data_IF_549874292372
#
_entry.id   IF_549874292372
#
_cell.length_a   1.000
_cell.length_b   1.000
_cell.length_c   1.000
_cell.angle_alpha   90.00
_cell.angle_beta   90.00
_cell.angle_gamma   90.00
#
_symmetry.space_group_name_H-M   'P 1'
#
loop_
_entity.id
_entity.type
_entity.pdbx_description
1 polymer ?
#
# COMPACT_ATOMS: atom_id res chain seq x y z
N UNK A 1 -8.27 -24.83 -1.55
CA UNK A 1 -8.81 -24.61 -3.46
C UNK A 1 -7.91 -24.89 -4.15
N UNK A 2 -7.90 -25.98 -4.86
CA UNK A 2 -6.70 -26.60 -5.62
C UNK A 2 -6.94 -25.84 -7.17
N UNK A 3 -6.76 -24.94 -7.63
CA UNK A 3 -6.89 -24.07 -9.34
C UNK A 3 -5.72 -23.48 -8.98
N UNK A 4 -5.61 -23.33 -10.77
CA UNK A 4 -4.31 -22.39 -11.45
C UNK A 4 -4.41 -21.62 -10.67
N UNK A 5 -3.18 -20.75 -10.71
CA UNK A 5 -2.94 -18.96 -9.88
C UNK A 5 -4.12 -18.28 -11.07
N UNK A 6 -3.73 -18.43 -12.19
CA UNK A 6 -4.34 -17.52 -13.06
C UNK A 6 -5.91 -17.77 -13.02
N UNK A 7 -6.64 -18.53 -12.74
CA UNK A 7 -8.31 -18.74 -12.74
C UNK A 7 -8.34 -18.64 -11.06
N UNK A 8 -7.60 -18.58 -10.31
CA UNK A 8 -7.97 -17.72 -9.33
C UNK A 8 -7.66 -16.47 -9.28
N UNK A 9 -6.62 -15.70 -9.68
CA UNK A 9 -6.28 -14.24 -10.05
C UNK A 9 -7.84 -13.73 -10.83
N UNK A 10 -8.39 -14.78 -11.72
CA UNK A 10 -9.78 -14.39 -13.02
C UNK A 10 -11.08 -14.62 -12.08
N UNK A 11 -10.91 -15.46 -11.08
CA UNK A 11 -12.18 -15.55 -10.08
C UNK A 11 -12.62 -14.50 -9.31
N UNK A 12 -11.23 -14.48 -8.40
CA UNK A 12 -11.57 -12.77 -7.58
C UNK A 12 -11.51 -11.94 -8.35
N UNK A 13 -10.69 -11.27 -9.25
CA UNK A 13 -11.36 -10.19 -10.13
C UNK A 13 -12.90 -10.24 -10.39
N UNK A 14 -13.01 -11.05 -11.00
CA UNK A 14 -14.68 -11.33 -12.09
C UNK A 14 -16.03 -10.80 -10.88
N UNK A 15 -16.01 -12.47 -9.65
CA UNK A 15 -16.41 -12.10 -8.56
C UNK A 15 -16.34 -10.86 -7.90
N UNK A 16 -15.05 -9.73 -7.57
CA UNK A 16 -15.29 -8.64 -7.23
C UNK A 16 -15.94 -7.75 -7.96
N UNK A 17 -15.81 -7.51 -9.34
CA UNK A 17 -16.36 -6.45 -10.30
C UNK A 17 -17.94 -6.90 -10.40
N UNK A 18 -18.17 -8.17 -10.04
CA UNK A 18 -19.58 -8.38 -10.11
C UNK A 18 -20.52 -8.24 -8.63
N UNK A 19 -19.82 -8.36 -7.52
CA UNK A 19 -20.48 -7.73 -6.30
C UNK A 19 -20.38 -6.06 -6.53
N UNK A 20 -19.36 -5.87 -7.10
CA UNK A 20 -19.31 -3.55 -7.45
C UNK A 20 -20.58 -3.65 -8.14
N UNK A 21 -20.72 -4.43 -8.83
CA UNK A 21 -22.21 -3.74 -9.78
C UNK A 21 -23.33 -4.21 -9.36
N UNK A 22 -23.38 -4.71 -7.65
CA UNK A 22 -24.47 -5.28 -6.89
C UNK A 22 -25.07 -6.75 -7.97
N UNK A 23 -24.35 -7.20 -8.88
CA UNK A 23 -24.78 -8.57 -9.45
C UNK A 23 -24.87 -10.31 -8.23
N UNK A 24 -24.00 -9.88 -7.45
CA UNK A 24 -24.14 -10.44 -6.19
C UNK A 24 -23.31 -9.94 -5.19
N UNK A 25 -23.50 -10.57 -3.67
CA UNK A 25 -23.25 -10.19 -2.41
C UNK A 25 -21.62 -10.11 -2.24
N UNK A 26 -21.43 -9.18 -1.51
CA UNK A 26 -19.72 -8.83 -1.28
C UNK A 26 -19.15 -10.11 -0.17
N UNK A 27 -20.11 -10.83 0.24
CA UNK A 27 -19.72 -11.68 0.74
C UNK A 27 -19.23 -12.90 0.45
N UNK A 28 -19.50 -13.51 -1.06
CA UNK A 28 -19.12 -14.31 -1.81
C UNK A 28 -17.46 -13.96 -1.77
N UNK A 29 -16.77 -12.98 -2.97
CA UNK A 29 -15.82 -12.84 -3.40
C UNK A 29 -14.87 -12.30 -1.57
N UNK A 30 -15.19 -12.13 -0.69
CA UNK A 30 -14.79 -11.54 0.70
C UNK A 30 -13.99 -13.34 1.09
N UNK A 31 -15.31 -14.11 1.25
CA UNK A 31 -14.91 -15.36 1.71
C UNK A 31 -13.98 -16.28 1.04
N UNK A 32 -14.17 -16.42 -0.56
CA UNK A 32 -13.58 -16.64 -1.25
C UNK A 32 -11.67 -16.17 -1.16
N UNK A 33 -11.86 -15.14 -0.81
CA UNK A 33 -10.34 -13.92 -0.61
C UNK A 33 -9.69 -14.46 1.13
N UNK A 34 -10.27 -14.74 1.87
CA UNK A 34 -10.26 -14.82 3.40
C UNK A 34 -9.79 -16.38 3.44
N UNK A 35 -10.36 -17.12 2.28
CA UNK A 35 -9.96 -18.95 1.82
C UNK A 35 -8.83 -18.99 1.29
N UNK A 36 -8.11 -18.19 0.37
CA UNK A 36 -6.91 -17.92 -0.65
C UNK A 36 -5.80 -17.69 0.30
N UNK A 37 -5.70 -16.64 1.10
CA UNK A 37 -4.72 -16.03 1.53
C UNK A 37 -4.39 -17.27 2.85
N UNK A 38 -5.18 -17.88 3.67
CA UNK A 38 -5.23 -18.68 4.27
C UNK A 38 -4.83 -20.00 3.99
N UNK A 39 -4.57 -20.62 3.02
CA UNK A 39 -4.73 -21.72 2.34
C UNK A 39 -3.06 -22.18 1.90
N UNK A 40 -2.48 -20.82 1.20
CA UNK A 40 -1.46 -20.86 0.60
C UNK A 40 -0.25 -20.95 1.81
N UNK A 41 0.74 -21.73 0.76
CA UNK A 41 1.93 -22.30 2.01
C UNK A 41 3.09 -20.96 1.63
N UNK A 42 2.99 -20.52 0.70
CA UNK A 42 4.27 -19.58 0.14
C UNK A 42 2.92 -18.05 -1.27
N UNK A 43 3.21 -16.74 -1.09
CA UNK A 43 2.75 -16.00 -1.45
C UNK A 43 2.93 -16.32 -2.99
N UNK A 44 1.56 -16.33 -3.47
CA UNK A 44 1.15 -16.69 -4.70
C UNK A 44 0.96 -14.99 -5.44
N UNK A 45 1.85 -14.66 -6.46
CA UNK A 45 2.11 -13.83 -6.56
C UNK A 45 0.95 -12.85 -8.06
N UNK A 46 0.08 -13.69 -8.77
CA UNK A 46 -0.66 -12.94 -9.98
C UNK A 46 -1.87 -13.02 -8.99
N UNK A 47 -2.31 -13.82 -7.86
CA UNK A 47 -4.07 -13.64 -7.32
C UNK A 47 -3.50 -13.02 -6.00
N UNK A 48 -2.73 -12.54 -5.75
CA UNK A 48 -2.22 -11.63 -4.65
C UNK A 48 -2.39 -10.28 -5.08
N UNK A 49 -1.56 -10.11 -6.06
CA UNK A 49 -2.16 -8.57 -7.06
C UNK A 49 -3.16 -8.82 -7.41
N UNK A 50 -4.17 -9.22 -7.88
CA UNK A 50 -5.59 -8.85 -8.90
C UNK A 50 -6.05 -8.85 -7.42
N UNK A 51 -6.09 -9.52 -6.30
CA UNK A 51 -6.74 -9.63 -4.99
C UNK A 51 -6.52 -7.46 -4.58
N UNK A 52 -5.25 -7.70 -4.06
CA UNK A 52 -4.75 -6.35 -3.95
C UNK A 52 -5.51 -5.19 -4.90
N UNK A 53 -5.62 -5.04 -5.87
CA UNK A 53 -5.73 -4.18 -6.68
C UNK A 53 -7.48 -4.13 -6.42
N UNK A 54 -8.30 -5.00 -6.57
CA UNK A 54 -9.66 -5.12 -6.22
C UNK A 54 -10.19 -4.20 -4.53
N UNK A 55 -9.19 -5.07 -3.65
CA UNK A 55 -9.23 -4.26 -2.64
C UNK A 55 -9.05 -2.85 -2.22
N UNK A 56 -8.58 -1.98 -3.27
CA UNK A 56 -8.29 -0.93 -3.48
C UNK A 56 -9.22 -0.12 -3.34
N UNK A 57 -10.54 -0.60 -4.18
CA UNK A 57 -12.29 0.06 -4.01
C UNK A 57 -12.19 -0.25 -2.92
N UNK A 58 -12.56 -1.14 -2.16
CA UNK A 58 -13.14 -1.09 -0.98
C UNK A 58 -12.63 -0.42 0.21
N UNK A 59 -11.09 0.00 -0.12
CA UNK A 59 -10.43 0.30 0.56
C UNK A 59 -11.00 2.07 0.69
N UNK A 60 -10.78 2.53 -0.53
CA UNK A 60 -10.88 3.93 -1.12
C UNK A 60 -12.78 4.75 -0.56
N UNK A 61 -13.76 3.67 -0.60
CA UNK A 61 -15.11 3.58 -0.54
C UNK A 61 -15.29 3.71 1.28
N UNK A 62 -14.45 3.21 1.34
CA UNK A 62 -14.60 2.39 3.17
C UNK A 62 -14.34 3.82 3.97
N UNK A 63 -12.90 4.18 3.25
CA UNK A 63 -11.92 5.03 4.10
C UNK A 63 -12.42 5.89 5.25
N UNK A 64 -13.90 6.35 5.18
CA UNK A 64 -14.74 8.04 5.52
C UNK A 64 -15.29 6.92 6.21
N UNK A 65 -15.88 6.02 6.11
CA UNK A 65 -17.17 5.38 6.86
C UNK A 65 -16.53 4.42 8.32
N UNK A 66 -17.49 4.42 9.01
CA UNK A 66 -17.56 3.54 10.55
C UNK A 66 -16.89 2.41 10.65
N UNK A 67 -17.04 1.32 8.90
CA UNK A 67 -16.97 0.03 8.57
C UNK A 67 -15.66 -0.20 8.42
N UNK A 68 -14.60 1.34 7.92
CA UNK A 68 -13.18 1.27 7.91
C UNK A 68 -12.36 0.41 8.88
N UNK A 69 -12.61 0.41 10.40
CA UNK A 69 -12.19 -0.36 10.69
C UNK A 69 -11.88 -1.78 11.05
N UNK A 70 -13.14 -2.26 10.37
CA UNK A 70 -13.32 -3.70 10.42
C UNK A 70 -12.60 -4.29 9.15
N UNK A 71 -12.50 -3.19 7.51
CA UNK A 71 -12.20 -3.28 6.84
C UNK A 71 -10.59 -3.77 6.87
N UNK A 72 -10.07 -2.89 7.87
CA UNK A 72 -9.07 -3.23 8.23
C UNK A 72 -8.46 -4.43 8.96
N UNK A 73 -9.20 -4.55 9.84
CA UNK A 73 -9.24 -6.02 10.65
C UNK A 73 -9.37 -6.73 9.73
N UNK A 74 -10.35 -7.64 8.75
CA UNK A 74 -10.02 -8.36 7.88
C UNK A 74 -8.97 -8.28 6.85
N UNK A 75 -8.57 -6.93 6.45
CA UNK A 75 -7.01 -7.39 5.72
C UNK A 75 -5.92 -7.57 6.71
N UNK A 76 -5.59 -6.96 7.71
CA UNK A 76 -4.58 -7.38 8.68
C UNK A 76 -4.37 -9.04 9.33
N UNK A 77 -5.43 -9.57 9.44
CA UNK A 77 -5.95 -10.61 9.52
C UNK A 77 -5.87 -11.76 8.60
N UNK A 78 -6.11 -11.54 7.23
CA UNK A 78 -6.17 -12.22 6.26
C UNK A 78 -5.06 -12.41 5.65
N UNK A 79 -4.29 -11.17 5.24
CA UNK A 79 -2.95 -11.17 4.87
C UNK A 79 -1.29 -11.29 5.98
N UNK A 80 -1.80 -10.78 7.24
CA UNK A 80 -1.08 -11.54 8.48
C UNK A 80 0.28 -12.12 7.94
N UNK A 81 0.50 -13.22 7.06
CA UNK A 81 1.28 -14.13 6.75
C UNK A 81 2.14 -13.43 5.40
N UNK A 82 0.97 -12.74 4.70
CA UNK A 82 1.85 -12.36 3.67
C UNK A 82 2.79 -10.97 3.53
N UNK A 83 2.37 -10.35 5.00
CA UNK A 83 2.80 -9.22 5.69
C UNK A 83 4.57 -9.78 5.88
N UNK A 84 4.55 -10.61 6.89
CA UNK A 84 5.48 -10.94 7.49
C UNK A 84 6.53 -11.92 6.52
N UNK A 85 6.55 -12.35 5.59
CA UNK A 85 7.24 -12.54 4.35
C UNK A 85 7.88 -11.49 3.62
N UNK A 86 7.17 -10.28 3.21
CA UNK A 86 7.80 -9.04 3.04
C UNK A 86 8.29 -7.78 3.73
N UNK A 87 8.40 -7.91 5.14
CA UNK A 87 8.65 -6.87 6.20
C UNK A 87 10.30 -6.54 6.05
N UNK A 88 10.99 -7.36 5.37
CA UNK A 88 12.08 -6.59 5.40
C UNK A 88 12.49 -5.49 4.13
N UNK A 89 12.95 -4.13 4.27
CA UNK A 89 13.19 -3.22 3.08
C UNK A 89 14.29 -3.45 2.10
N UNK A 90 15.19 -4.69 2.94
CA UNK A 90 16.03 -5.39 1.94
C UNK A 90 15.95 -6.00 1.32
N UNK A 91 16.60 -6.67 0.08
CA UNK A 91 16.34 -7.53 -0.49
C UNK A 91 17.48 -8.59 -0.64
N UNK A 92 17.04 -10.01 -0.09
CA UNK A 92 17.89 -11.34 -0.32
C UNK A 92 17.81 -12.32 -1.57
N UNK A 93 16.60 -12.31 -2.56
CA UNK A 93 16.88 -12.64 -3.76
C UNK A 93 15.83 -12.03 -4.82
N UNK A 94 16.33 -11.89 -5.69
CA UNK A 94 16.12 -11.22 -7.22
C UNK A 94 14.93 -12.06 -7.60
N UNK A 95 13.84 -11.49 -8.48
CA UNK A 95 13.38 -11.46 -9.96
C UNK A 95 12.00 -10.50 -9.64
N UNK A 96 12.33 -9.68 -11.08
CA UNK A 96 11.30 -8.46 -11.22
C UNK A 96 9.94 -8.44 -10.43
N UNK A 97 9.42 -9.64 -10.60
CA UNK A 97 7.97 -10.21 -10.34
C UNK A 97 7.98 -10.01 -8.83
N UNK A 98 8.91 -10.39 -8.20
CA UNK A 98 8.99 -10.75 -6.92
C UNK A 98 8.88 -9.07 -6.19
N UNK A 99 9.53 -8.32 -6.85
CA UNK A 99 9.91 -6.69 -6.33
C UNK A 99 8.33 -6.38 -6.68
N UNK A 100 7.52 -6.44 -7.80
CA UNK A 100 6.61 -5.69 -7.82
C UNK A 100 5.68 -6.07 -7.01
N UNK A 101 5.24 -7.25 -7.04
CA UNK A 101 4.04 -8.00 -5.74
C UNK A 101 5.07 -7.00 -3.91
N UNK A 102 6.43 -7.55 -3.74
CA UNK A 102 6.84 -6.81 -3.07
C UNK A 102 6.71 -5.69 -2.34
N UNK A 103 6.83 -4.56 -3.60
CA UNK A 103 6.15 -2.87 -3.30
C UNK A 103 4.51 -3.00 -2.76
N UNK A 104 3.38 -3.95 -3.78
CA UNK A 104 2.31 -3.87 -3.67
C UNK A 104 2.49 -4.10 -2.02
N UNK A 105 2.75 -5.48 -1.57
CA UNK A 105 2.73 -5.66 -0.30
C UNK A 105 3.22 -4.63 0.52
N UNK A 106 4.54 -3.89 0.49
CA UNK A 106 4.90 -3.14 1.99
C UNK A 106 4.12 -1.76 1.88
N UNK A 107 3.20 -1.67 0.52
CA UNK A 107 2.43 -0.13 0.44
C UNK A 107 1.14 -0.74 1.26
N UNK A 108 1.03 -1.92 1.07
CA UNK A 108 -0.66 -2.17 2.02
C UNK A 108 -0.01 -2.31 3.25
N UNK A 109 0.61 -2.79 3.33
CA UNK A 109 1.18 -2.92 5.20
C UNK A 109 1.84 -2.32 5.46
N UNK A 110 2.19 -0.93 4.92
CA UNK A 110 2.49 0.11 5.76
C UNK A 110 1.37 1.49 5.61
N UNK A 111 0.00 1.08 5.51
CA UNK A 111 -1.09 1.63 6.04
C UNK A 111 -1.43 2.42 7.26
N UNK A 112 -1.49 0.87 7.66
CA UNK A 112 -1.55 0.98 9.26
C UNK A 112 -0.59 1.61 10.01
N UNK A 113 -0.87 2.72 10.80
CA UNK A 113 0.54 3.90 11.64
C UNK A 113 0.83 2.76 12.70
N UNK A 114 0.75 2.02 13.07
CA UNK A 114 1.18 1.07 14.35
C UNK A 114 2.05 0.51 13.71
N UNK A 115 1.77 0.08 12.58
CA UNK A 115 2.68 -1.44 11.63
C UNK A 115 4.02 -1.10 11.69
N UNK A 116 4.54 -2.10 11.75
CA UNK A 116 6.49 -2.54 11.73
C UNK A 116 6.78 -1.72 10.16
N UNK A 117 5.96 -2.22 9.16
CA UNK A 117 6.17 -1.26 8.03
C UNK A 117 6.51 0.53 8.27
N UNK A 118 5.07 0.57 8.80
CA UNK A 118 5.35 2.18 8.62
C UNK A 118 6.60 2.66 9.80
N UNK A 119 6.26 2.34 10.89
CA UNK A 119 7.59 2.67 11.43
C UNK A 119 9.22 2.70 11.31
N UNK A 120 9.93 1.37 10.34
CA UNK A 120 10.73 1.14 9.53
C UNK A 120 10.87 2.29 8.63
N UNK A 121 9.77 2.71 7.95
CA UNK A 121 9.46 3.67 6.93
C UNK A 121 10.29 4.79 7.15
N UNK A 122 9.16 5.24 8.61
CA UNK A 122 9.41 6.18 9.34
C UNK A 122 11.14 6.99 9.66
N UNK A 123 11.35 5.53 10.14
CA UNK A 123 12.93 5.42 10.46
C UNK A 123 14.14 5.53 9.40
N UNK A 124 13.52 5.51 7.90
CA UNK A 124 14.47 5.71 6.63
C UNK A 124 14.33 6.76 6.05
N UNK A 125 13.03 7.65 6.43
CA UNK A 125 12.69 8.79 6.00
C UNK A 125 13.57 9.49 6.93
N UNK A 126 13.61 9.25 8.10
CA UNK A 126 14.35 10.83 9.54
C UNK A 126 16.22 10.33 9.06
N UNK A 127 16.66 9.18 8.82
CA UNK A 127 18.26 9.09 8.16
C UNK A 127 18.24 9.60 7.11
N UNK A 128 17.20 9.56 5.55
CA UNK A 128 17.20 10.14 4.96
C UNK A 128 17.64 12.02 4.67
N UNK A 129 16.93 12.53 6.27
CA UNK A 129 16.78 13.77 6.58
C UNK A 129 17.87 14.37 7.09
N UNK A 130 18.35 13.52 7.86
CA UNK A 130 19.53 13.95 9.28
C UNK A 130 20.98 13.56 7.78
N UNK A 131 21.23 12.78 7.49
CA UNK A 131 22.14 12.09 7.07
C UNK A 131 22.60 12.22 5.10
N UNK A 132 21.68 12.51 4.22
CA UNK A 132 20.94 12.41 3.02
C UNK A 132 20.89 10.86 2.67
N UNK A 133 20.92 9.90 3.65
CA UNK A 133 21.10 8.58 2.84
C UNK A 133 20.25 7.86 2.17
N UNK A 134 21.09 7.30 0.86
CA UNK A 134 19.99 6.60 -0.04
C UNK A 134 18.73 5.57 0.25
N UNK A 135 17.79 6.21 0.22
CA UNK A 135 16.69 5.36 0.20
C UNK A 135 16.44 4.68 -1.61
N UNK A 136 16.57 3.05 -1.41
CA UNK A 136 16.45 2.42 -2.57
C UNK A 136 15.18 3.06 -3.54
N UNK A 137 14.89 3.02 -4.78
CA UNK A 137 14.56 3.50 -5.57
C UNK A 137 12.59 2.63 -5.75
N UNK A 138 12.83 1.67 -5.46
CA UNK A 138 12.06 0.44 -5.25
C UNK A 138 11.04 0.46 -4.10
N UNK A 139 11.32 1.05 -2.95
CA UNK A 139 10.47 1.75 -2.09
C UNK A 139 10.81 3.00 -1.28
N UNK A 140 11.01 3.88 -2.16
CA UNK A 140 10.90 5.70 -1.92
C UNK A 140 9.75 5.69 -1.68
N UNK A 141 8.78 5.75 -2.90
CA UNK A 141 7.54 6.25 -2.99
C UNK A 141 6.88 5.64 -1.24
N UNK A 142 6.78 3.94 -1.00
CA UNK A 142 6.28 3.97 0.23
C UNK A 142 7.06 4.86 1.51
N UNK A 143 8.20 5.08 1.77
CA UNK A 143 9.01 5.60 2.35
C UNK A 143 8.79 6.88 2.91
N UNK A 144 8.81 7.51 1.60
CA UNK A 144 8.12 9.17 1.28
C UNK A 144 6.60 9.47 1.74
N UNK A 145 5.82 8.45 1.07
CA UNK A 145 4.40 8.70 1.25
C UNK A 145 3.87 8.29 3.36
N UNK A 146 4.48 7.51 3.77
CA UNK A 146 4.11 6.94 4.63
C UNK A 146 4.74 7.99 5.39
N UNK A 147 6.03 8.39 6.04
CA UNK A 147 6.74 9.47 6.65
C UNK A 147 5.51 11.19 6.55
N UNK A 148 5.16 11.19 5.35
CA UNK A 148 5.16 12.33 5.14
C UNK A 148 3.10 12.44 5.38
N UNK A 149 2.53 11.11 5.11
CA UNK A 149 1.24 10.58 5.59
C UNK A 149 0.94 10.89 7.11
N UNK A 150 2.17 10.35 7.67
CA UNK A 150 1.83 10.05 9.46
C UNK A 150 3.01 11.09 9.90
N UNK A 151 3.91 11.57 9.39
CA UNK A 151 4.24 12.88 10.05
C UNK A 151 3.62 13.83 10.14
N UNK A 152 4.97 15.33 10.96
CA UNK A 152 3.96 16.30 10.53
C UNK A 152 4.81 17.11 9.81
N UNK A 153 4.42 18.71 10.30
CA UNK A 153 5.12 19.88 9.14
C UNK A 153 6.67 20.11 9.07
N UNK A 154 7.77 18.69 9.95
CA UNK A 154 9.20 18.73 10.27
C UNK A 154 9.21 18.00 8.93
N UNK A 155 8.53 16.62 8.74
CA UNK A 155 8.80 16.05 7.19
C UNK A 155 7.93 16.69 5.97
N UNK A 156 6.95 17.07 6.06
CA UNK A 156 6.41 18.33 4.87
C UNK A 156 7.17 19.02 5.11
N UNK A 157 8.02 20.05 5.31
CA UNK A 157 8.36 20.96 4.58
C UNK A 157 9.94 20.63 4.23
N UNK A 158 10.33 18.98 4.69
CA UNK A 158 11.45 18.79 4.39
C UNK A 158 11.35 18.45 2.94
N UNK A 159 10.09 17.64 2.68
CA UNK A 159 9.77 17.17 1.71
C UNK A 159 9.14 18.10 0.33
N UNK A 160 9.01 19.18 0.86
CA UNK A 160 8.46 20.45 -0.10
C UNK A 160 10.04 20.76 -0.52
N UNK A 161 10.92 20.91 0.26
CA UNK A 161 11.83 21.36 -0.12
C UNK A 161 12.88 20.63 -0.91
N UNK A 162 12.42 19.59 -0.70
CA UNK A 162 13.44 18.77 -1.90
C UNK A 162 13.34 18.35 -2.98
N UNK A 163 11.31 18.67 -2.94
CA UNK A 163 10.61 18.52 -4.21
C UNK A 163 10.86 19.82 -5.08
N UNK A 164 11.58 20.95 -4.74
CA UNK A 164 11.94 22.10 -5.29
C UNK A 164 13.22 22.13 -5.46
N UNK A 165 14.27 21.55 -5.06
CA UNK A 165 15.86 21.33 -5.17
C UNK A 165 16.11 20.24 -6.07
N UNK A 166 15.25 18.70 -6.09
CA UNK A 166 16.07 17.75 -6.79
C UNK A 166 15.64 17.92 -8.22
N UNK A 167 16.35 17.46 -8.96
CA UNK A 167 16.40 17.80 -10.29
C UNK A 167 15.78 16.33 -10.90
N UNK A 168 15.33 15.21 -10.18
CA UNK A 168 15.32 13.91 -10.40
C UNK A 168 13.16 14.23 -10.76
N UNK A 169 12.81 14.22 -11.73
CA UNK A 169 11.57 14.25 -12.36
C UNK A 169 10.87 13.01 -11.51
N UNK A 170 10.89 11.99 -11.29
CA UNK A 170 10.93 10.52 -10.70
C UNK A 170 10.33 10.99 -9.25
N UNK A 171 11.63 11.73 -8.49
CA UNK A 171 11.75 11.77 -7.47
C UNK A 171 10.70 12.99 -7.20
N UNK A 172 10.38 14.10 -7.95
CA UNK A 172 9.46 14.98 -8.20
C UNK A 172 8.08 14.63 -7.52
N UNK A 173 7.73 13.41 -9.03
CA UNK A 173 6.59 12.82 -8.84
C UNK A 173 6.15 12.21 -7.85
N UNK A 174 6.96 11.67 -7.06
CA UNK A 174 6.72 10.92 -5.94
C UNK A 174 6.51 11.62 -4.59
N UNK A 175 7.20 12.78 -4.76
CA UNK A 175 6.52 13.89 -3.52
C UNK A 175 5.54 14.49 -3.86
N UNK A 176 5.11 14.86 -4.99
CA UNK A 176 3.83 15.52 -5.61
C UNK A 176 2.69 14.09 -5.10
N UNK A 177 2.95 13.35 -5.13
CA UNK A 177 1.94 11.85 -5.05
C UNK A 177 1.70 12.04 -3.15
N UNK A 178 2.82 12.05 -2.61
CA UNK A 178 2.59 11.87 -1.34
C UNK A 178 1.77 13.16 -0.53
N UNK A 179 2.00 14.11 -0.94
CA UNK A 179 1.23 15.66 -0.67
C UNK A 179 0.02 15.38 -0.59
N UNK A 180 -0.62 14.76 -1.55
CA UNK A 180 -2.75 14.51 -1.78
C UNK A 180 -2.83 13.66 -0.60
N UNK A 181 -1.84 12.54 0.20
CA UNK A 181 -1.78 11.52 1.34
C UNK A 181 -1.93 12.45 2.62
N UNK A 182 -1.66 13.82 3.06
CA UNK A 182 -1.30 14.34 4.21
C UNK A 182 -2.85 14.88 4.79
N UNK A 183 -2.56 14.24 6.16
CA UNK A 183 -3.63 14.50 6.73
C UNK A 183 -4.15 16.01 7.05
N UNK A 184 -3.53 16.62 7.71
CA UNK A 184 -4.05 18.00 7.70
C UNK A 184 -4.24 19.06 7.05
N UNK A 185 -5.58 19.45 7.97
CA UNK A 185 -6.93 20.23 7.34
C UNK A 185 -6.17 21.76 7.20
N UNK A 186 -4.99 22.36 7.21
CA UNK A 186 -4.59 23.46 7.05
C UNK A 186 -3.64 23.06 5.27
N UNK A 187 -2.95 22.41 5.02
CA UNK A 187 -2.73 22.27 3.59
C UNK A 187 -3.74 22.16 2.13
N UNK A 188 -4.92 21.58 2.62
CA UNK A 188 -6.29 21.65 1.46
C UNK A 188 -6.48 23.06 0.97
N UNK A 189 -6.33 24.25 1.88
CA UNK A 189 -6.53 25.74 1.41
C UNK A 189 -5.64 25.87 0.06
N UNK A 190 -4.45 25.53 -0.04
CA UNK A 190 -2.95 25.38 -0.53
C UNK A 190 -2.82 24.61 -1.89
N UNK A 191 -3.09 23.27 -1.83
CA UNK A 191 -3.55 22.31 -2.98
C UNK A 191 -4.23 21.62 -2.60
N UNK A 192 -5.42 21.32 -3.48
CA UNK A 192 -6.87 20.88 -3.66
C UNK A 192 -5.86 19.35 -3.94
N UNK A 193 -6.90 18.21 -2.96
CA UNK A 193 -6.22 16.67 -3.02
C UNK A 193 -6.17 16.28 -4.77
N UNK A 194 -5.38 16.20 -4.76
CA UNK A 194 -5.17 15.31 -6.68
C UNK A 194 -5.79 13.88 -6.26
N UNK A 195 -7.04 13.42 -6.73
CA UNK A 195 -7.61 12.13 -6.72
C UNK A 195 -6.95 11.31 -7.88
N UNK A 196 -6.51 10.36 -7.48
CA UNK A 196 -5.80 9.33 -7.99
C UNK A 196 -6.12 7.62 -7.74
#
# INVERSE_FOLDING_TARGET
MNLPPLTRAQLISDSMDLARASLISYDIPLRMIARMATQDKMIMIIPTLATFEKLKFLNNILYTTPAFGLFEEFHNKIFKRTYSLVTQFENLVDVYITNRIRSVVLEWSCRSSISKCAHEARSRFRERMIHNTVINPEVRSIVYCTAIREGGDIEWKWAYRRFLDTPSISEKNIILGCFGLHQAEMVTLQYPRSRC
#
